data_IF_222643513997
#
_entry.id   IF_222643513997
#
_cell.length_a   1.000
_cell.length_b   1.000
_cell.length_c   1.000
_cell.angle_alpha   90.00
_cell.angle_beta   90.00
_cell.angle_gamma   90.00
#
_symmetry.space_group_name_H-M   'P 1'
#
loop_
_entity.id
_entity.type
_entity.pdbx_description
1 polymer ?
#
# COMPACT_ATOMS: atom_id res chain seq x y z
N UNK A 1 7.01 25.92 -13.20
CA UNK A 1 7.56 24.26 -12.52
C UNK A 1 6.70 23.18 -13.66
N UNK A 2 7.56 22.49 -13.78
CA UNK A 2 6.62 21.06 -15.00
C UNK A 2 6.15 20.11 -13.60
N UNK A 3 5.80 19.12 -14.03
CA UNK A 3 4.80 18.04 -13.32
C UNK A 3 5.92 17.27 -12.41
N UNK A 4 6.83 17.09 -12.46
CA UNK A 4 7.91 16.31 -11.75
C UNK A 4 8.57 17.31 -10.55
N UNK A 5 8.86 18.70 -11.05
CA UNK A 5 8.61 19.71 -10.16
C UNK A 5 7.95 20.20 -9.23
N UNK A 6 6.60 19.54 -9.80
CA UNK A 6 5.81 20.29 -8.64
C UNK A 6 5.21 19.03 -7.81
N UNK A 7 5.25 17.40 -8.19
CA UNK A 7 5.51 16.53 -7.91
C UNK A 7 6.40 16.71 -6.57
N UNK A 8 7.59 16.96 -6.51
CA UNK A 8 8.67 17.01 -5.03
C UNK A 8 8.37 18.33 -4.81
N UNK A 9 7.63 19.43 -5.03
CA UNK A 9 7.30 20.48 -4.42
C UNK A 9 6.23 20.24 -3.09
N UNK A 10 5.50 19.59 -3.95
CA UNK A 10 4.38 19.07 -2.69
C UNK A 10 4.27 17.65 -2.33
N UNK A 11 5.21 16.43 -2.12
CA UNK A 11 5.31 15.50 -1.82
C UNK A 11 5.46 15.56 -0.68
N UNK A 12 4.40 14.57 -0.09
CA UNK A 12 3.83 14.21 1.63
C UNK A 12 5.01 13.55 2.02
N UNK A 13 5.53 13.94 3.68
CA UNK A 13 6.35 13.16 4.26
C UNK A 13 5.44 12.25 5.08
N UNK A 14 5.61 10.98 5.77
CA UNK A 14 5.04 9.69 5.80
C UNK A 14 3.84 9.84 6.28
N UNK A 15 4.59 10.95 7.89
CA UNK A 15 3.56 11.37 8.69
C UNK A 15 2.22 11.62 8.16
N UNK A 16 2.23 12.46 6.51
CA UNK A 16 1.13 13.49 6.85
C UNK A 16 0.18 12.88 5.91
N UNK A 17 0.90 11.55 5.23
CA UNK A 17 -0.59 10.44 4.49
C UNK A 17 -0.62 10.31 5.17
N UNK A 18 -2.38 9.78 5.15
CA UNK A 18 -3.49 9.55 6.08
C UNK A 18 -3.78 8.08 6.70
N UNK A 19 -3.37 7.41 7.24
CA UNK A 19 -3.13 6.04 7.71
C UNK A 19 -5.26 5.78 7.78
N UNK A 20 -5.40 4.99 6.94
CA UNK A 20 -7.35 4.20 7.12
C UNK A 20 -7.39 3.93 8.54
N UNK A 21 -6.60 2.94 9.33
CA UNK A 21 -6.53 2.24 10.61
C UNK A 21 -5.35 2.19 11.24
N UNK A 22 -5.35 3.15 12.35
CA UNK A 22 -4.15 3.12 13.36
C UNK A 22 -3.85 1.49 13.95
N UNK A 23 -3.18 0.80 13.55
CA UNK A 23 -2.79 -0.13 14.27
C UNK A 23 -1.22 0.22 15.28
N UNK A 24 -1.84 -0.06 16.28
CA UNK A 24 -1.35 -0.56 17.75
C UNK A 24 -0.55 -1.75 17.57
N UNK A 25 0.58 -2.28 18.24
CA UNK A 25 0.98 -3.83 17.96
C UNK A 25 -0.34 -4.44 19.29
N UNK A 26 -0.29 -5.59 19.03
CA UNK A 26 -1.55 -6.45 19.32
C UNK A 26 -0.87 -6.57 20.90
N UNK A 27 -1.24 -6.26 22.18
CA UNK A 27 -1.03 -7.00 23.33
C UNK A 27 -0.91 -8.29 23.13
N UNK A 28 -1.34 -9.00 22.64
CA UNK A 28 -1.54 -10.50 22.15
C UNK A 28 -0.27 -10.86 21.58
N UNK A 29 0.37 -10.08 20.46
CA UNK A 29 2.06 -10.28 20.27
C UNK A 29 2.74 -10.16 21.18
N UNK A 30 3.10 -9.58 22.47
CA UNK A 30 3.88 -9.84 22.73
C UNK A 30 3.87 -10.32 23.60
N UNK A 31 2.17 -10.81 24.48
CA UNK A 31 2.09 -12.03 25.41
C UNK A 31 2.14 -13.15 24.72
N UNK A 32 1.91 -13.49 23.48
CA UNK A 32 2.77 -14.19 22.90
C UNK A 32 4.16 -14.73 22.70
N UNK A 33 5.33 -13.95 22.30
CA UNK A 33 6.51 -14.18 22.64
C UNK A 33 6.38 -14.21 24.10
N UNK A 34 6.13 -13.55 25.26
CA UNK A 34 6.58 -13.83 26.44
C UNK A 34 6.39 -14.84 26.73
N UNK A 35 5.35 -15.77 26.03
CA UNK A 35 4.75 -16.60 26.59
C UNK A 35 5.63 -17.95 25.75
N UNK A 36 6.44 -17.88 24.66
CA UNK A 36 6.91 -18.38 23.92
C UNK A 36 8.64 -18.13 24.83
N UNK A 37 8.93 -17.18 25.16
CA UNK A 37 9.77 -17.56 25.95
C UNK A 37 10.51 -17.23 27.60
N UNK A 38 9.10 -17.66 27.69
CA UNK A 38 9.29 -18.68 29.25
C UNK A 38 9.04 -20.10 29.23
N UNK A 39 8.15 -20.26 27.85
CA UNK A 39 8.25 -21.55 27.96
C UNK A 39 9.26 -22.91 27.53
N UNK A 40 10.31 -21.87 26.72
CA UNK A 40 11.51 -22.49 26.55
C UNK A 40 12.55 -22.17 27.85
N UNK A 41 12.60 -20.78 28.05
CA UNK A 41 13.30 -20.78 29.69
C UNK A 41 13.12 -22.27 30.49
N UNK A 42 12.07 -22.83 30.56
CA UNK A 42 11.62 -24.07 31.59
C UNK A 42 11.91 -24.98 31.06
N UNK A 43 11.92 -25.59 29.99
CA UNK A 43 12.27 -26.33 29.08
C UNK A 43 13.46 -26.82 27.86
N UNK A 44 14.48 -25.59 28.59
CA UNK A 44 15.94 -25.74 28.14
C UNK A 44 16.45 -27.38 28.44
N UNK A 45 16.54 -28.52 28.26
CA UNK A 45 16.64 -29.69 27.68
C UNK A 45 17.59 -30.78 26.78
N UNK A 46 18.89 -30.57 26.85
CA UNK A 46 19.35 -30.88 25.99
C UNK A 46 20.50 -29.96 24.61
N UNK A 47 20.33 -30.17 23.36
CA UNK A 47 20.43 -29.44 22.99
C UNK A 47 19.54 -28.11 22.31
N UNK A 48 20.03 -26.86 21.69
CA UNK A 48 19.15 -25.99 21.61
C UNK A 48 18.15 -26.86 20.24
N UNK A 49 18.66 -26.75 19.61
CA UNK A 49 17.47 -27.91 18.36
C UNK A 49 16.43 -28.39 19.12
N UNK A 50 16.69 -29.45 19.83
CA UNK A 50 16.08 -30.37 20.79
C UNK A 50 14.76 -29.16 21.48
N UNK A 51 15.39 -28.63 22.44
CA UNK A 51 14.86 -27.77 22.92
C UNK A 51 13.46 -26.61 21.96
N UNK A 52 14.36 -26.30 21.16
CA UNK A 52 13.57 -25.31 20.22
C UNK A 52 12.27 -26.48 19.55
N UNK A 53 12.44 -27.70 19.32
CA UNK A 53 11.49 -28.40 18.60
C UNK A 53 10.38 -29.11 19.44
N UNK A 54 11.13 -29.08 20.77
CA UNK A 54 10.23 -29.30 21.94
C UNK A 54 8.48 -28.18 21.98
N UNK A 55 9.37 -26.72 21.76
CA UNK A 55 9.02 -25.98 21.69
C UNK A 55 7.92 -25.39 20.42
N UNK A 56 7.92 -25.75 19.29
CA UNK A 56 7.31 -25.74 18.23
C UNK A 56 6.22 -26.36 18.18
N UNK A 57 6.30 -27.92 18.65
CA UNK A 57 5.64 -28.97 19.16
C UNK A 57 4.48 -28.51 19.75
N UNK A 58 4.99 -27.95 20.96
CA UNK A 58 4.26 -27.40 22.11
C UNK A 58 3.02 -26.58 21.51
N UNK A 59 3.33 -25.74 20.57
CA UNK A 59 2.68 -24.61 20.26
C UNK A 59 3.37 -24.36 18.78
N UNK A 60 2.79 -24.50 17.80
CA UNK A 60 2.87 -24.12 16.24
C UNK A 60 3.21 -22.48 16.09
N UNK A 61 2.01 -21.55 16.61
CA UNK A 61 2.26 -20.36 16.26
C UNK A 61 3.77 -19.54 16.79
N UNK A 62 4.53 -20.47 17.51
CA UNK A 62 5.73 -19.60 18.22
C UNK A 62 6.71 -19.36 16.64
N UNK A 63 6.56 -19.87 15.80
CA UNK A 63 7.12 -19.48 14.83
C UNK A 63 6.70 -18.04 14.11
N UNK A 64 6.09 -17.88 14.80
CA UNK A 64 5.54 -16.20 14.30
C UNK A 64 6.59 -15.27 15.22
N UNK A 65 6.78 -15.60 16.41
CA UNK A 65 7.43 -15.06 17.42
C UNK A 65 8.77 -15.01 17.34
N UNK A 66 9.26 -16.47 17.10
CA UNK A 66 10.65 -16.51 16.56
C UNK A 66 11.03 -15.62 15.35
N UNK A 67 10.44 -15.91 14.27
CA UNK A 67 10.51 -14.59 13.60
C UNK A 67 10.74 -13.54 13.56
N UNK A 68 9.59 -13.09 14.20
CA UNK A 68 9.69 -11.25 14.96
C UNK A 68 11.00 -11.28 15.38
N UNK A 69 11.60 -12.08 16.44
CA UNK A 69 13.17 -11.61 17.32
C UNK A 69 14.10 -11.27 16.80
N UNK A 70 13.70 -12.81 15.09
CA UNK A 70 14.69 -12.49 14.38
C UNK A 70 14.73 -11.17 12.80
N UNK A 71 13.98 -10.75 13.07
CA UNK A 71 13.82 -9.69 12.16
C UNK A 71 13.30 -10.18 10.73
N UNK A 72 12.92 -11.52 10.44
CA UNK A 72 12.30 -12.53 9.48
C UNK A 72 11.51 -11.71 9.08
N UNK A 73 11.34 -11.18 7.67
CA UNK A 73 9.88 -11.10 7.51
C UNK A 73 9.09 -12.51 6.76
N UNK A 74 7.52 -12.06 7.29
CA UNK A 74 6.38 -13.34 7.03
C UNK A 74 7.28 -13.94 5.19
N UNK A 75 7.64 -12.97 4.65
CA UNK A 75 7.87 -13.61 2.66
C UNK A 75 8.84 -13.88 2.95
N UNK A 76 10.22 -13.77 3.71
CA UNK A 76 11.18 -14.27 3.58
C UNK A 76 10.94 -15.92 4.11
N UNK A 77 10.32 -15.72 5.06
CA UNK A 77 10.64 -17.33 6.10
C UNK A 77 9.78 -18.03 5.20
N UNK A 78 8.56 -18.02 4.60
CA UNK A 78 8.14 -18.83 3.76
C UNK A 78 8.71 -19.58 2.66
N UNK A 79 9.54 -18.32 1.65
CA UNK A 79 10.20 -18.40 0.48
C UNK A 79 11.30 -19.69 0.70
N UNK A 80 12.42 -19.33 1.63
CA UNK A 80 13.83 -20.03 2.67
C UNK A 80 12.59 -21.14 2.77
N UNK A 81 11.92 -21.29 3.69
CA UNK A 81 11.44 -23.00 4.21
C UNK A 81 10.45 -23.62 2.84
N UNK A 82 10.41 -23.09 2.11
CA UNK A 82 9.72 -23.72 1.03
C UNK A 82 10.93 -24.67 -0.14
N UNK A 83 11.94 -23.55 -0.02
CA UNK A 83 13.08 -24.34 -0.99
C UNK A 83 13.29 -25.31 -0.18
N UNK A 84 14.23 -25.10 1.45
CA UNK A 84 14.46 -25.99 2.35
C UNK A 84 13.89 -27.40 2.64
N UNK A 85 12.23 -27.05 2.41
CA UNK A 85 11.59 -28.26 2.24
C UNK A 85 11.44 -29.33 1.29
N UNK A 86 11.75 -29.11 -0.30
CA UNK A 86 11.67 -29.21 -0.93
C UNK A 86 13.26 -29.83 -1.33
N UNK A 87 14.37 -29.34 -0.39
CA UNK A 87 15.76 -29.93 -0.43
C UNK A 87 16.03 -31.26 0.33
N UNK A 88 15.00 -31.02 1.46
CA UNK A 88 14.97 -31.91 2.32
C UNK A 88 14.93 -33.47 2.17
N UNK A 89 15.82 -34.08 2.48
CA UNK A 89 15.36 -36.17 2.24
C UNK A 89 16.08 -35.96 3.52
N UNK A 90 15.28 -37.36 3.96
CA UNK A 90 16.02 -38.86 5.05
C UNK A 90 16.93 -39.75 4.22
N UNK A 91 18.00 -40.04 5.36
CA UNK A 91 18.59 -41.02 5.11
C UNK A 91 18.34 -42.60 4.01
N UNK A 92 16.79 -42.53 4.45
CA UNK A 92 15.85 -43.69 3.61
C UNK A 92 15.68 -42.72 2.16
N UNK A 93 15.94 -41.92 2.07
CA UNK A 93 15.51 -41.39 0.90
C UNK A 93 13.91 -40.58 0.58
N UNK A 94 13.49 -40.65 1.95
CA UNK A 94 12.13 -39.92 2.16
C UNK A 94 12.40 -38.59 1.56
N UNK A 95 11.68 -37.73 1.16
CA UNK A 95 11.20 -36.35 1.15
C UNK A 95 9.98 -35.92 1.88
N UNK A 96 10.31 -34.68 2.02
CA UNK A 96 9.36 -33.85 3.42
C UNK A 96 7.90 -33.42 2.29
N UNK A 97 8.38 -33.05 0.75
CA UNK A 97 7.41 -32.53 0.25
C UNK A 97 8.02 -33.37 -1.20
N UNK A 98 6.41 -34.11 -2.09
CA UNK A 98 6.84 -34.78 -3.17
C UNK A 98 6.53 -34.00 -4.74
N UNK A 99 6.87 -32.48 -4.51
CA UNK A 99 6.56 -31.48 -5.41
C UNK A 99 7.95 -31.34 -6.24
N UNK A 100 7.77 -31.61 -7.72
CA UNK A 100 9.21 -31.06 -8.24
C UNK A 100 9.60 -29.66 -8.18
N UNK A 101 10.87 -29.74 -8.37
CA UNK A 101 11.60 -28.25 -8.22
C UNK A 101 10.98 -26.94 -9.34
N UNK A 102 10.89 -27.41 -10.50
CA UNK A 102 10.15 -26.94 -11.23
C UNK A 102 8.86 -26.08 -10.85
N UNK A 103 8.05 -27.48 -9.99
CA UNK A 103 6.68 -27.13 -10.04
C UNK A 103 6.69 -26.28 -8.56
N UNK A 104 7.84 -25.74 -8.16
CA UNK A 104 7.59 -25.10 -6.52
C UNK A 104 6.59 -24.37 -6.15
N UNK A 105 5.63 -24.65 -5.18
CA UNK A 105 4.72 -23.80 -5.07
C UNK A 105 5.13 -23.10 -3.46
N UNK A 106 5.02 -22.01 -2.96
CA UNK A 106 5.31 -21.15 -2.48
C UNK A 106 4.16 -21.39 -1.22
N UNK A 107 4.80 -22.16 -0.20
CA UNK A 107 4.10 -22.16 1.11
C UNK A 107 3.89 -21.34 2.12
N UNK A 108 2.95 -20.67 2.41
CA UNK A 108 2.51 -19.85 3.52
C UNK A 108 2.82 -20.11 5.13
N UNK A 109 3.07 -19.02 5.89
CA UNK A 109 3.64 -19.75 7.12
C UNK A 109 2.80 -20.30 7.92
N UNK A 110 1.79 -19.77 7.85
CA UNK A 110 0.39 -20.67 8.18
C UNK A 110 0.21 -22.21 7.69
N UNK A 111 0.75 -22.42 6.48
CA UNK A 111 1.46 -23.78 5.40
C UNK A 111 1.64 -24.53 6.67
N UNK A 112 3.37 -24.05 7.21
CA UNK A 112 4.02 -24.62 7.80
C UNK A 112 3.76 -24.77 9.41
N UNK A 113 2.80 -23.77 9.85
CA UNK A 113 2.21 -23.92 10.82
C UNK A 113 1.23 -25.09 11.24
N UNK A 114 0.48 -25.65 10.14
CA UNK A 114 -0.72 -26.78 9.94
C UNK A 114 0.67 -27.69 10.16
N UNK A 115 1.82 -27.48 9.40
CA UNK A 115 2.33 -28.99 9.25
C UNK A 115 2.66 -29.47 10.64
N UNK A 116 3.24 -28.56 11.90
CA UNK A 116 3.62 -28.93 13.11
C UNK A 116 2.41 -29.32 13.61
N UNK A 117 0.71 -30.04 13.23
CA UNK A 117 0.18 -29.97 13.95
C UNK A 117 -0.74 -31.76 12.92
N UNK A 118 0.24 -32.53 11.90
CA UNK A 118 -0.18 -33.19 11.44
C UNK A 118 1.25 -34.67 11.91
N UNK A 119 0.66 -35.69 10.91
CA UNK A 119 1.58 -36.80 11.13
C UNK A 119 3.00 -36.54 10.50
N UNK A 120 4.09 -37.14 10.66
CA UNK A 120 5.71 -36.19 10.76
C UNK A 120 5.62 -35.13 10.89
N UNK A 121 4.73 -34.28 12.14
CA UNK A 121 5.31 -32.98 13.06
C UNK A 121 6.96 -32.74 13.19
N UNK A 122 7.45 -34.10 13.51
CA UNK A 122 8.64 -33.97 14.05
C UNK A 122 9.72 -33.50 13.38
N UNK A 123 9.69 -34.04 12.09
CA UNK A 123 10.87 -33.63 10.64
C UNK A 123 10.19 -32.50 10.30
N UNK A 124 9.42 -31.92 10.71
CA UNK A 124 9.00 -30.68 10.06
C UNK A 124 9.49 -29.27 11.25
N UNK A 125 9.60 -29.88 12.63
CA UNK A 125 9.84 -29.08 13.55
C UNK A 125 11.37 -29.34 13.47
N UNK A 126 12.05 -30.20 13.18
CA UNK A 126 13.35 -30.38 13.03
C UNK A 126 13.88 -29.14 11.99
N UNK A 127 13.35 -29.51 10.77
CA UNK A 127 13.78 -28.54 9.63
C UNK A 127 13.40 -26.82 9.80
N UNK A 128 12.35 -26.77 10.61
CA UNK A 128 12.10 -25.15 10.90
C UNK A 128 12.88 -25.15 12.10
N UNK A 129 13.11 -25.64 12.82
CA UNK A 129 14.15 -25.22 14.30
C UNK A 129 15.79 -25.21 13.36
N UNK A 130 16.49 -26.08 12.62
CA UNK A 130 17.86 -26.13 11.98
C UNK A 130 16.95 -24.62 11.46
N UNK A 131 16.39 -23.92 10.58
CA UNK A 131 16.52 -22.87 9.75
C UNK A 131 16.43 -21.71 11.18
N UNK A 132 15.93 -21.89 11.70
CA UNK A 132 15.99 -20.65 13.14
C UNK A 132 17.72 -20.87 13.55
N UNK A 133 17.83 -21.79 13.97
CA UNK A 133 19.61 -22.10 14.66
C UNK A 133 20.16 -21.59 13.90
N UNK A 134 19.90 -21.93 11.92
CA UNK A 134 21.10 -21.16 11.44
C UNK A 134 20.67 -19.69 10.62
N UNK A 135 20.33 -18.83 11.86
CA UNK A 135 19.71 -17.59 11.50
C UNK A 135 20.09 -16.88 12.76
N UNK A 136 20.89 -17.76 13.82
CA UNK A 136 21.43 -17.05 14.87
C UNK A 136 20.82 -16.76 15.93
N UNK A 137 19.51 -17.24 16.14
CA UNK A 137 18.47 -17.25 16.79
C UNK A 137 18.64 -17.84 18.33
N UNK A 138 19.78 -19.03 18.67
CA UNK A 138 20.37 -19.15 19.84
C UNK A 138 21.34 -17.96 20.47
N UNK A 139 21.98 -17.39 19.64
CA UNK A 139 22.48 -15.96 20.16
C UNK A 139 21.47 -14.92 20.63
N UNK A 140 20.65 -14.73 20.03
CA UNK A 140 19.08 -14.21 20.67
C UNK A 140 18.72 -14.24 21.60
N UNK A 141 18.16 -15.54 21.87
CA UNK A 141 17.96 -16.02 22.95
C UNK A 141 18.36 -16.27 24.36
N UNK A 142 19.80 -16.41 24.09
CA UNK A 142 21.06 -16.06 24.89
C UNK A 142 21.13 -14.79 25.37
N UNK A 143 20.85 -13.71 24.87
CA UNK A 143 20.62 -12.56 25.13
C UNK A 143 19.16 -11.87 25.91
N UNK A 144 17.91 -12.45 25.68
CA UNK A 144 16.87 -12.00 26.05
C UNK A 144 16.40 -12.46 27.25
N UNK A 145 17.23 -14.11 27.51
CA UNK A 145 16.74 -15.09 28.66
C UNK A 145 17.06 -14.37 29.83
N UNK A 146 18.27 -13.85 30.33
CA UNK A 146 18.71 -13.20 31.17
C UNK A 146 17.75 -11.50 31.70
N UNK A 147 16.95 -10.98 31.04
CA UNK A 147 16.11 -9.75 30.68
C UNK A 147 14.83 -9.89 31.69
N UNK A 148 14.34 -9.20 32.17
CA UNK A 148 13.28 -9.18 33.05
C UNK A 148 12.06 -9.03 31.95
N UNK A 149 10.69 -9.12 32.58
CA UNK A 149 9.92 -9.27 31.24
C UNK A 149 9.26 -8.17 31.13
N UNK A 150 9.84 -6.65 31.74
CA UNK A 150 8.97 -5.47 30.96
C UNK A 150 10.39 -5.25 30.63
N UNK A 151 11.90 -5.51 30.54
CA UNK A 151 12.82 -4.81 29.62
C UNK A 151 12.59 -5.62 28.07
N UNK A 152 12.30 -6.92 28.26
CA UNK A 152 11.51 -7.81 26.99
C UNK A 152 10.28 -6.56 26.29
N UNK A 153 9.70 -6.37 27.25
CA UNK A 153 8.14 -5.73 26.22
C UNK A 153 8.71 -4.28 26.02
N UNK A 154 9.65 -3.89 26.28
CA UNK A 154 10.02 -2.22 25.87
C UNK A 154 11.18 -2.50 25.00
N UNK A 155 12.01 -3.16 24.86
CA UNK A 155 12.52 -3.92 23.75
C UNK A 155 11.78 -3.82 22.38
N UNK A 156 10.91 -4.85 22.58
CA UNK A 156 9.58 -6.08 21.66
C UNK A 156 9.32 -4.25 21.37
N UNK A 157 8.38 -3.23 22.08
CA UNK A 157 7.46 -2.71 21.26
C UNK A 157 8.56 -1.28 20.98
N UNK A 158 9.44 -0.90 21.43
CA UNK A 158 10.32 0.20 20.62
C UNK A 158 10.90 -0.19 19.39
N UNK A 159 11.53 -1.36 19.85
CA UNK A 159 12.97 -1.87 18.46
C UNK A 159 12.36 -2.85 17.03
N UNK A 160 11.32 -4.17 17.55
CA UNK A 160 11.35 -5.21 17.03
C UNK A 160 9.76 -4.73 15.97
N UNK A 161 8.91 -4.32 17.10
CA UNK A 161 7.57 -3.96 16.18
C UNK A 161 7.98 -3.29 15.48
N UNK A 162 7.77 -2.09 15.74
CA UNK A 162 8.15 -0.76 14.54
C UNK A 162 8.58 -1.46 13.32
N UNK A 163 9.19 -2.40 13.10
CA UNK A 163 9.41 -3.01 11.51
C UNK A 163 8.00 -3.38 10.89
N UNK A 164 7.79 -4.60 11.73
CA UNK A 164 6.59 -4.86 11.33
C UNK A 164 4.87 -4.30 10.91
N UNK A 165 4.83 -3.49 12.17
CA UNK A 165 3.97 -2.28 11.78
C UNK A 165 4.29 -1.21 10.45
N UNK A 166 5.62 -0.67 10.28
CA UNK A 166 5.76 0.10 9.12
C UNK A 166 5.51 -1.11 7.42
N UNK A 167 5.57 -1.76 7.49
CA UNK A 167 5.00 -3.34 6.35
C UNK A 167 3.26 -3.12 6.64
N UNK A 168 2.57 -3.10 7.49
CA UNK A 168 1.04 -2.90 7.47
C UNK A 168 0.86 -1.52 7.10
N UNK A 169 1.44 -0.51 7.99
CA UNK A 169 1.32 0.72 7.48
C UNK A 169 1.31 0.89 6.24
N UNK A 170 2.16 0.55 5.98
CA UNK A 170 2.17 1.25 4.14
C UNK A 170 0.72 0.96 3.21
N UNK A 171 0.40 -0.40 3.62
CA UNK A 171 -0.63 -1.05 3.04
C UNK A 171 -1.72 0.04 3.46
N UNK A 172 -1.42 0.21 4.73
CA UNK A 172 -2.93 1.70 5.41
C UNK A 172 -3.06 2.94 5.19
N UNK A 173 -1.71 3.14 4.61
CA UNK A 173 -1.65 4.53 4.03
C UNK A 173 -1.94 4.55 2.56
N UNK A 174 -1.46 3.56 1.83
CA UNK A 174 -2.08 3.67 0.59
C UNK A 174 -3.85 3.49 0.58
N UNK A 175 -4.42 3.07 1.33
CA UNK A 175 -5.99 2.83 1.18
C UNK A 175 -6.33 4.67 1.99
N UNK A 176 -5.57 4.95 2.88
CA UNK A 176 -5.77 6.26 3.39
C UNK A 176 -5.53 7.65 2.73
N UNK A 177 -4.66 7.55 1.37
CA UNK A 177 -4.83 8.45 0.64
C UNK A 177 -5.77 8.23 -0.48
N UNK A 178 -5.90 6.63 -0.67
CA UNK A 178 -7.08 6.39 -1.55
C UNK A 178 -8.41 7.08 -1.14
N UNK A 179 -8.91 6.66 0.30
CA UNK A 179 -9.91 7.21 0.76
C UNK A 179 -10.18 8.95 0.81
N UNK A 180 -8.77 9.52 0.77
CA UNK A 180 -8.68 10.73 1.04
C UNK A 180 -8.81 11.56 -0.53
N UNK A 181 -8.44 11.05 -1.90
CA UNK A 181 -8.63 10.97 -3.20
C UNK A 181 -10.25 11.06 -3.46
N UNK A 182 -10.97 10.03 -3.26
CA UNK A 182 -12.00 9.45 -3.37
C UNK A 182 -13.15 10.46 -2.44
N UNK A 183 -12.76 10.56 -1.10
CA UNK A 183 -13.49 12.20 -0.57
C UNK A 183 -13.72 13.43 -1.33
N UNK A 184 -12.17 13.73 -1.89
CA UNK A 184 -11.76 15.21 -2.46
C UNK A 184 -12.71 15.23 -3.70
N UNK A 185 -12.68 14.15 -4.33
CA UNK A 185 -13.80 14.06 -6.14
C UNK A 185 -15.25 13.92 -5.36
N UNK A 186 -16.04 13.18 -4.69
CA UNK A 186 -16.85 13.06 -3.83
C UNK A 186 -17.74 14.16 -3.51
N UNK A 187 -16.88 15.22 -2.62
CA UNK A 187 -17.16 16.36 -1.64
C UNK A 187 -17.18 17.66 -2.83
N UNK A 188 -16.79 17.44 -3.92
CA UNK A 188 -17.14 18.65 -4.83
C UNK A 188 -17.90 18.30 -5.91
N UNK A 189 -18.55 17.00 -5.35
CA UNK A 189 -19.82 16.34 -6.27
C UNK A 189 -19.77 15.57 -7.63
N UNK A 190 -18.60 15.13 -7.50
CA UNK A 190 -18.45 13.98 -8.56
C UNK A 190 -19.14 12.85 -8.35
N UNK A 191 -19.51 11.96 -9.33
CA UNK A 191 -20.43 10.88 -9.31
C UNK A 191 -18.98 10.20 -9.55
N UNK A 192 -18.45 9.07 -8.30
CA UNK A 192 -17.26 7.96 -7.89
C UNK A 192 -17.67 6.65 -7.97
N UNK A 193 -17.17 5.70 -8.16
CA UNK A 193 -17.51 4.52 -8.43
C UNK A 193 -16.03 3.72 -8.05
N UNK A 194 -15.82 2.56 -6.97
CA UNK A 194 -17.48 2.34 -6.26
C UNK A 194 -17.83 3.78 -5.26
N UNK A 195 -18.88 3.54 -4.61
CA UNK A 195 -19.76 5.02 -4.72
C UNK A 195 -19.47 4.97 -3.31
N UNK A 196 -18.97 4.55 -2.55
CA UNK A 196 -18.78 4.06 -0.63
C UNK A 196 -16.92 4.24 -0.58
N UNK A 197 -16.15 4.36 -1.62
CA UNK A 197 -14.48 4.15 -1.36
C UNK A 197 -14.16 5.88 -0.43
N UNK A 198 -15.38 6.91 -0.50
CA UNK A 198 -14.75 7.76 0.32
C UNK A 198 -14.99 7.69 1.64
N UNK A 199 -15.81 6.79 2.09
CA UNK A 199 -16.01 6.28 3.69
C UNK A 199 -15.33 5.06 3.76
N UNK A 200 -15.41 4.12 3.39
CA UNK A 200 -14.77 2.99 3.14
C UNK A 200 -13.81 2.30 2.24
N UNK A 201 -12.90 3.02 2.04
CA UNK A 201 -12.01 2.05 0.80
C UNK A 201 -11.81 0.77 0.37
N UNK A 202 -11.94 -0.40 1.95
CA UNK A 202 -11.79 -1.54 1.34
C UNK A 202 -13.11 -2.53 1.79
N UNK A 203 -14.20 -1.42 1.89
CA UNK A 203 -15.72 -2.43 2.02
C UNK A 203 -16.08 -2.41 0.05
N UNK A 204 -15.24 -2.08 -0.58
CA UNK A 204 -15.79 -2.66 -2.03
C UNK A 204 -14.47 -3.13 -2.76
N UNK A 205 -14.60 -3.79 -4.03
CA UNK A 205 -12.77 -4.08 -4.84
C UNK A 205 -13.32 -2.70 -5.48
N UNK A 206 -11.80 -3.20 -6.09
CA UNK A 206 -11.64 -2.57 -7.20
C UNK A 206 -11.94 -2.38 -8.34
N UNK A 207 -12.72 -1.47 -9.55
CA UNK A 207 -13.79 -1.95 -10.32
C UNK A 207 -12.63 -2.17 -11.76
N UNK A 208 -13.23 -3.29 -12.19
CA UNK A 208 -12.43 -3.64 -13.59
C UNK A 208 -12.83 -2.85 -14.71
N UNK A 209 -12.63 -2.37 -15.81
CA UNK A 209 -12.77 -1.71 -16.94
C UNK A 209 -12.27 -2.16 -18.18
N UNK A 210 -13.34 -2.15 -19.27
CA UNK A 210 -12.55 -3.31 -20.65
C UNK A 210 -11.99 -1.62 -20.83
N UNK A 211 -11.06 -1.45 -21.58
CA UNK A 211 -10.35 -0.18 -21.84
C UNK A 211 -10.57 -0.16 -23.45
N UNK A 212 -10.95 -1.21 -24.12
CA UNK A 212 -11.64 -0.56 -25.71
C UNK A 212 -13.34 -0.73 -25.80
N UNK A 213 -13.95 -1.00 -24.58
CA UNK A 213 -15.26 -0.34 -25.09
C UNK A 213 -15.32 0.75 -23.72
N UNK A 214 -14.84 1.02 -22.63
CA UNK A 214 -14.90 1.27 -21.24
C UNK A 214 -16.09 1.42 -20.31
N UNK A 215 -16.52 -0.49 -20.24
CA UNK A 215 -17.36 -0.88 -19.51
C UNK A 215 -16.76 -1.21 -18.27
N UNK A 216 -17.72 -1.22 -17.31
CA UNK A 216 -17.37 -2.15 -16.20
C UNK A 216 -17.48 -3.76 -16.39
N UNK A 217 -16.44 -4.44 -15.75
CA UNK A 217 -16.67 -5.84 -15.73
C UNK A 217 -15.89 -6.78 -14.97
N UNK A 218 -16.82 -7.91 -14.38
CA UNK A 218 -16.58 -8.74 -13.49
C UNK A 218 -15.40 -9.18 -13.51
N UNK A 219 -15.53 -9.69 -12.08
CA UNK A 219 -13.71 -9.76 -11.47
C UNK A 219 -12.93 -10.84 -12.27
N UNK A 220 -14.20 -12.02 -12.31
CA UNK A 220 -13.87 -13.21 -13.00
C UNK A 220 -13.46 -13.45 -14.58
N UNK A 221 -13.73 -11.96 -15.30
CA UNK A 221 -13.09 -11.42 -16.47
C UNK A 221 -11.95 -11.50 -17.10
N UNK A 222 -10.56 -12.47 -17.16
CA UNK A 222 -10.02 -12.35 -17.41
C UNK A 222 -9.27 -11.80 -19.11
N UNK A 223 -9.24 -10.91 -19.64
CA UNK A 223 -9.06 -10.52 -20.89
C UNK A 223 -7.76 -9.61 -20.86
N UNK A 224 -7.47 -9.77 -22.15
CA UNK A 224 -5.92 -8.58 -22.23
C UNK A 224 -7.34 -7.18 -22.18
N UNK A 225 -6.76 -6.33 -22.15
CA UNK A 225 -7.30 -4.96 -22.31
C UNK A 225 -8.09 -4.82 -21.26
N UNK A 226 -8.31 -5.63 -19.78
CA UNK A 226 -9.29 -5.06 -18.52
C UNK A 226 -7.84 -4.75 -17.82
N UNK A 227 -8.16 -3.85 -16.90
CA UNK A 227 -7.73 -3.03 -16.09
C UNK A 227 -8.27 -3.03 -14.86
N UNK A 228 -7.78 -2.83 -13.87
CA UNK A 228 -8.11 -2.72 -12.57
C UNK A 228 -7.99 -1.24 -12.19
N UNK A 229 -8.58 -0.31 -11.50
CA UNK A 229 -8.68 0.91 -10.79
C UNK A 229 -9.09 1.22 -9.46
N UNK A 230 -8.62 2.36 -9.05
CA UNK A 230 -8.82 2.57 -7.72
C UNK A 230 -10.17 3.52 -7.67
N UNK A 231 -10.29 4.05 -8.57
CA UNK A 231 -11.65 5.24 -8.60
C UNK A 231 -12.10 5.45 -10.03
N UNK A 232 -13.17 5.28 -9.87
CA UNK A 232 -13.84 5.82 -11.55
C UNK A 232 -14.95 6.97 -11.10
N UNK A 233 -14.49 8.17 -12.06
CA UNK A 233 -15.23 8.85 -12.51
C UNK A 233 -16.59 9.10 -13.34
N UNK A 234 -17.59 9.07 -13.17
CA UNK A 234 -18.77 9.39 -14.32
C UNK A 234 -18.99 10.54 -14.32
N UNK A 235 -19.71 10.87 -15.31
CA UNK A 235 -20.35 11.87 -15.81
C UNK A 235 -22.23 11.39 -15.27
N UNK A 236 -22.97 12.69 -15.91
CA UNK A 236 -24.40 12.49 -15.07
C UNK A 236 -25.32 11.52 -16.13
N UNK A 237 -24.69 11.07 -17.27
CA UNK A 237 -25.56 10.17 -18.08
C UNK A 237 -25.02 8.60 -17.32
N UNK A 238 -24.06 8.36 -16.92
CA UNK A 238 -23.28 7.00 -15.95
C UNK A 238 -22.11 6.71 -16.38
N UNK A 239 -21.55 7.72 -18.12
CA UNK A 239 -20.36 7.09 -18.88
C UNK A 239 -19.15 7.61 -18.09
N UNK A 240 -18.05 6.17 -17.67
CA UNK A 240 -16.50 6.63 -17.70
C UNK A 240 -16.09 7.64 -18.27
N UNK A 241 -16.05 8.59 -17.31
CA UNK A 241 -14.82 10.41 -17.69
C UNK A 241 -13.91 10.40 -17.48
N UNK A 242 -13.68 9.60 -16.13
CA UNK A 242 -11.82 8.99 -15.20
C UNK A 242 -11.59 8.33 -14.50
N UNK A 243 -10.63 7.86 -15.09
CA UNK A 243 -9.74 6.96 -14.73
C UNK A 243 -8.67 7.08 -13.49
N UNK A 244 -9.08 6.52 -12.41
CA UNK A 244 -7.79 6.79 -11.53
C UNK A 244 -7.18 5.77 -10.56
N UNK A 245 -5.51 6.05 -11.16
CA UNK A 245 -4.66 5.04 -10.46
C UNK A 245 -4.15 5.71 -8.86
N UNK A 246 -4.16 4.77 -8.11
CA UNK A 246 -3.14 5.35 -7.15
C UNK A 246 -1.75 4.57 -7.12
N UNK A 247 -0.71 5.58 -6.40
CA UNK A 247 0.52 4.57 -5.93
C UNK A 247 1.10 5.50 -5.28
N UNK A 248 0.94 5.31 -3.63
CA UNK A 248 1.43 5.94 -2.67
C UNK A 248 2.69 4.96 -2.10
N UNK A 249 3.63 5.52 -1.77
CA UNK A 249 4.99 4.79 -1.75
C UNK A 249 6.16 5.59 -0.71
N UNK A 250 6.27 4.86 0.63
CA UNK A 250 6.64 5.71 1.20
C UNK A 250 7.90 5.43 1.49
N UNK A 251 8.44 4.21 0.83
CA UNK A 251 9.86 3.43 0.68
C UNK A 251 10.04 3.17 -1.13
N UNK A 252 11.15 2.58 -1.06
CA UNK A 252 11.27 2.58 -2.32
C UNK A 252 10.21 1.46 -3.14
N UNK A 253 9.58 1.63 -4.15
CA UNK A 253 8.69 0.85 -4.76
C UNK A 253 9.47 -0.17 -5.73
N UNK A 254 10.99 -0.32 -6.10
CA UNK A 254 11.34 -1.26 -6.50
C UNK A 254 10.85 -2.05 -7.48
N UNK A 255 10.74 -2.70 -7.95
CA UNK A 255 10.22 -3.28 -9.17
C UNK A 255 8.95 -3.66 -9.71
N UNK A 256 7.98 -3.25 -8.15
CA UNK A 256 6.60 -3.00 -8.42
C UNK A 256 6.44 -1.89 -8.88
N UNK A 257 7.06 -0.81 -8.41
CA UNK A 257 6.95 0.45 -8.86
C UNK A 257 7.03 0.63 -10.64
N UNK A 258 8.38 0.05 -11.09
CA UNK A 258 8.73 -0.26 -12.78
C UNK A 258 7.75 -0.54 -13.23
N UNK A 259 6.60 -2.40 -12.50
CA UNK A 259 5.61 -2.62 -13.59
C UNK A 259 4.81 -2.12 -13.43
N UNK A 260 4.21 -0.98 -12.66
CA UNK A 260 3.12 -0.35 -12.21
C UNK A 260 3.38 0.90 -13.34
N UNK A 261 3.88 1.43 -13.42
CA UNK A 261 4.52 2.86 -14.23
C UNK A 261 4.41 2.35 -15.71
N UNK A 262 4.86 0.81 -16.06
CA UNK A 262 5.28 0.30 -17.49
C UNK A 262 3.43 0.25 -17.92
N UNK A 263 2.62 -0.80 -16.92
CA UNK A 263 1.54 -0.96 -16.93
C UNK A 263 0.60 0.23 -17.44
N UNK A 264 0.98 1.49 -16.91
CA UNK A 264 0.34 3.05 -16.76
C UNK A 264 0.41 3.27 -17.84
N UNK A 265 1.83 3.34 -18.56
CA UNK A 265 1.86 4.06 -19.99
C UNK A 265 0.80 2.83 -21.13
N UNK A 266 1.00 2.16 -21.12
CA UNK A 266 0.09 1.13 -21.78
C UNK A 266 -1.79 1.41 -21.47
N UNK A 267 -1.96 1.29 -20.55
CA UNK A 267 -2.87 1.96 -19.92
C UNK A 267 -3.33 3.55 -21.12
N UNK A 268 -2.28 4.38 -21.09
CA UNK A 268 -2.88 5.60 -21.59
C UNK A 268 -2.78 5.47 -23.12
N UNK A 269 -1.79 4.42 -23.68
CA UNK A 269 -2.36 4.44 -24.80
C UNK A 269 -3.77 3.72 -25.51
N UNK A 270 -4.22 2.96 -24.79
CA UNK A 270 -5.45 2.51 -24.93
C UNK A 270 -6.52 3.44 -25.10
N UNK A 271 -6.40 3.96 -23.34
CA UNK A 271 -7.24 5.39 -23.77
C UNK A 271 -7.15 6.37 -24.95
N UNK A 272 -6.32 6.62 -25.31
CA UNK A 272 -6.01 7.76 -26.83
C UNK A 272 -6.57 7.06 -27.75
N UNK A 273 -6.02 5.28 -28.04
CA UNK A 273 -7.28 4.84 -28.88
C UNK A 273 -8.32 4.89 -29.00
N UNK A 274 -9.24 4.89 -27.65
CA UNK A 274 -10.42 5.15 -26.98
C UNK A 274 -11.29 6.50 -27.46
N UNK A 275 -10.50 7.53 -27.02
CA UNK A 275 -11.01 8.57 -26.97
C UNK A 275 -10.82 9.34 -28.79
N UNK A 276 -9.58 8.55 -29.48
CA UNK A 276 -9.68 9.22 -30.70
C UNK A 276 -11.14 8.62 -31.70
N UNK A 277 -11.20 7.53 -31.24
CA UNK A 277 -12.87 6.96 -31.81
C UNK A 277 -14.00 7.60 -31.34
N UNK A 278 -13.99 8.33 -29.78
CA UNK A 278 -15.16 8.68 -28.76
C UNK A 278 -14.69 10.35 -28.19
N UNK A 279 -14.26 11.16 -29.62
CA UNK A 279 -13.81 12.45 -29.33
C UNK A 279 -14.88 13.74 -28.04
N UNK A 280 -16.35 12.95 -28.42
CA UNK A 280 -17.74 13.57 -27.88
C UNK A 280 -17.66 13.67 -26.42
N UNK A 281 -16.73 11.98 -26.08
CA UNK A 281 -17.14 11.73 -24.28
C UNK A 281 -15.51 10.88 -23.91
N UNK A 282 -14.52 11.92 -24.02
CA UNK A 282 -12.92 11.32 -23.73
C UNK A 282 -13.06 11.06 -22.44
N UNK A 283 -12.48 9.92 -22.11
CA UNK A 283 -11.68 9.94 -20.41
C UNK A 283 -10.47 9.90 -20.32
N UNK A 284 -10.38 10.27 -19.28
CA UNK A 284 -9.00 10.65 -18.36
C UNK A 284 -8.46 9.59 -17.82
N UNK A 285 -6.61 10.26 -18.21
CA UNK A 285 -6.22 8.66 -16.49
C UNK A 285 -5.95 10.06 -15.18
N UNK A 286 -5.67 9.83 -14.28
CA UNK A 286 -5.93 10.62 -13.18
C UNK A 286 -4.89 9.78 -12.27
N UNK A 287 -3.68 10.56 -11.95
CA UNK A 287 -3.19 9.89 -10.80
C UNK A 287 -2.97 10.26 -9.63
N UNK A 288 -3.43 9.69 -8.44
CA UNK A 288 -3.03 9.66 -6.92
C UNK A 288 -1.90 9.57 -6.59
N UNK A 289 -0.75 10.55 -6.99
CA UNK A 289 -0.11 9.43 -6.90
C UNK A 289 0.79 10.53 -5.36
N UNK A 290 1.91 10.14 -4.54
CA UNK A 290 2.22 10.68 -3.39
C UNK A 290 3.59 9.76 -1.96
N UNK A 291 4.34 10.62 -1.87
CA UNK A 291 5.15 9.76 -0.69
C UNK A 291 6.77 9.91 -1.25
N UNK A 292 7.50 9.60 -0.12
CA UNK A 292 9.07 10.18 0.01
C UNK A 292 9.70 9.04 -0.87
N UNK A 293 9.54 7.69 -0.70
CA UNK A 293 9.82 6.41 -1.51
C UNK A 293 10.40 6.80 -2.86
N UNK A 294 10.10 7.72 -3.41
CA UNK A 294 10.14 7.69 -5.47
C UNK A 294 11.55 8.52 -5.29
N UNK A 295 11.95 9.27 -3.48
CA UNK A 295 12.95 9.52 -3.90
C UNK A 295 14.88 9.02 -3.93
N UNK A 296 14.05 7.51 -3.84
CA UNK A 296 15.39 7.04 -4.24
C UNK A 296 15.60 6.42 -5.81
N UNK A 297 14.40 6.79 -6.71
CA UNK A 297 14.98 7.07 -8.11
C UNK A 297 13.86 8.03 -8.69
N UNK A 298 14.14 9.58 -8.67
CA UNK A 298 13.71 10.37 -8.68
C UNK A 298 13.25 10.84 -10.18
N UNK A 299 14.03 10.18 -11.39
CA UNK A 299 13.61 10.25 -12.83
C UNK A 299 13.25 8.53 -12.93
N UNK A 300 12.96 7.85 -12.19
CA UNK A 300 12.32 6.37 -13.10
C UNK A 300 11.12 6.70 -12.88
N UNK A 301 10.46 5.67 -11.93
CA UNK A 301 8.70 5.24 -12.00
C UNK A 301 8.23 6.57 -11.83
N UNK A 302 8.35 7.53 -11.15
CA UNK A 302 7.14 8.35 -10.74
C UNK A 302 7.85 9.61 -12.24
N UNK A 303 8.63 9.94 -12.69
CA UNK A 303 8.23 10.79 -13.70
C UNK A 303 8.04 10.30 -14.83
N UNK A 304 8.14 8.96 -14.97
CA UNK A 304 7.22 8.05 -16.13
C UNK A 304 5.67 8.43 -16.13
N UNK A 305 5.04 7.91 -15.22
CA UNK A 305 3.81 8.27 -14.85
C UNK A 305 3.03 9.82 -14.98
N UNK A 306 3.98 10.38 -14.64
CA UNK A 306 3.34 11.70 -14.15
C UNK A 306 3.82 12.22 -15.98
N UNK A 307 4.71 11.81 -16.91
CA UNK A 307 4.38 12.38 -18.38
C UNK A 307 3.35 11.41 -18.80
N UNK A 308 2.74 10.87 -18.18
CA UNK A 308 1.44 9.76 -19.17
C UNK A 308 0.06 10.14 -18.53
N UNK A 309 -0.35 10.53 -17.19
CA UNK A 309 -1.56 11.57 -16.27
C UNK A 309 -2.07 12.59 -17.08
N UNK A 310 -3.13 12.53 -17.38
CA UNK A 310 -3.69 14.15 -18.04
C UNK A 310 -3.68 14.65 -16.46
N UNK A 311 -3.96 14.61 -15.60
CA UNK A 311 -3.57 15.18 -14.34
C UNK A 311 -3.16 14.04 -12.94
N UNK A 312 -2.85 15.14 -12.26
CA UNK A 312 -2.58 14.02 -10.94
C UNK A 312 -2.66 14.75 -9.56
N UNK A 313 -3.22 14.20 -8.31
CA UNK A 313 -3.30 14.90 -7.21
C UNK A 313 -2.10 14.39 -5.93
N UNK A 314 -2.05 15.02 -4.76
CA UNK A 314 -0.88 14.57 -3.82
C UNK A 314 -1.84 14.92 -2.61
N UNK A 315 -1.31 14.43 -1.52
CA UNK A 315 -2.29 14.22 -0.26
C UNK A 315 -2.38 16.42 0.07
N UNK A 316 -1.34 16.98 -0.33
CA UNK A 316 -1.28 18.41 0.04
C UNK A 316 -2.09 19.01 -1.30
N UNK A 317 -2.42 18.74 -2.42
CA UNK A 317 -2.96 19.20 -3.58
C UNK A 317 -3.57 18.44 -3.98
N UNK A 318 -4.60 17.68 -2.97
CA UNK A 318 -6.36 17.32 -3.53
C UNK A 318 -6.86 18.20 -3.79
N UNK A 319 -7.03 19.58 -3.72
CA UNK A 319 -8.02 20.57 -4.20
C UNK A 319 -8.07 20.50 -5.74
N UNK A 320 -6.72 19.99 -6.82
CA UNK A 320 -6.39 19.93 -8.14
C UNK A 320 -7.82 19.18 -8.59
N UNK A 321 -8.07 17.84 -8.01
CA UNK A 321 -9.39 17.18 -8.12
C UNK A 321 -10.53 17.85 -8.33
N UNK A 322 -10.60 18.40 -7.95
CA UNK A 322 -12.14 19.44 -7.84
C UNK A 322 -11.94 20.83 -9.10
N UNK A 323 -10.85 21.39 -9.11
CA UNK A 323 -10.33 22.15 -10.12
C UNK A 323 -10.39 21.28 -11.44
N UNK A 324 -9.83 20.28 -11.88
CA UNK A 324 -9.68 19.42 -13.31
C UNK A 324 -10.88 18.72 -13.29
N UNK A 325 -11.91 18.38 -12.31
CA UNK A 325 -13.17 18.00 -13.10
C UNK A 325 -13.95 19.27 -13.40
N UNK A 326 -13.85 20.96 -13.02
CA UNK A 326 -14.48 21.75 -13.49
C UNK A 326 -13.79 22.23 -14.31
N UNK A 327 -12.64 22.15 -14.92
CA UNK A 327 -12.11 22.68 -16.27
C UNK A 327 -12.77 21.47 -16.80
N UNK A 328 -13.12 19.97 -17.27
CA UNK A 328 -13.52 18.92 -17.84
C UNK A 328 -14.68 19.51 -17.89
N UNK A 329 -15.71 20.02 -17.25
CA UNK A 329 -17.38 19.85 -17.36
C UNK A 329 -17.86 19.29 -16.62
N UNK A 330 -17.06 18.05 -15.64
CA UNK A 330 -17.99 17.37 -15.37
C UNK A 330 -18.39 17.49 -13.69
N UNK A 331 -17.97 18.51 -13.24
CA UNK A 331 -18.95 19.35 -12.09
C UNK A 331 -18.86 21.37 -12.25
N UNK A 332 -19.67 22.11 -11.18
CA UNK A 332 -19.13 22.79 -11.49
C UNK A 332 -19.67 23.91 -9.94
N UNK A 333 -19.24 25.09 -9.95
CA UNK A 333 -19.88 26.18 -8.91
C UNK A 333 -18.91 26.29 -8.19
N UNK A 334 -17.34 25.79 -8.14
CA UNK A 334 -16.13 26.68 -7.54
C UNK A 334 -16.06 27.46 -7.98
N UNK A 335 -15.48 28.72 -6.93
CA UNK A 335 -15.69 30.06 -7.75
C UNK A 335 -14.16 30.46 -7.88
N UNK A 336 -13.69 30.17 -6.05
CA UNK A 336 -12.14 30.60 -5.78
C UNK A 336 -11.57 29.45 -5.11
N UNK A 337 -10.70 29.34 -4.77
CA UNK A 337 -9.09 28.88 -4.09
C UNK A 337 -8.83 29.60 -3.04
N UNK A 338 -8.63 29.53 -2.05
CA UNK A 338 -7.73 29.97 -0.97
C UNK A 338 -6.52 28.98 -0.43
N UNK A 339 -5.74 29.50 -0.98
CA UNK A 339 -4.09 28.34 -0.27
C UNK A 339 -3.28 28.66 0.75
N UNK A 340 -2.96 27.38 1.40
CA UNK A 340 -2.42 27.73 2.92
C UNK A 340 -0.95 28.72 2.76
N UNK A 341 -0.62 29.72 2.86
CA UNK A 341 -0.13 30.88 2.96
C UNK A 341 1.35 30.29 3.78
N UNK A 342 1.30 29.58 4.63
CA UNK A 342 2.78 28.52 4.97
C UNK A 342 3.61 27.43 4.60
N UNK A 343 2.29 26.78 3.45
CA UNK A 343 3.22 25.77 2.52
C UNK A 343 3.43 26.07 1.16
N UNK A 344 2.75 27.22 0.66
CA UNK A 344 2.73 27.70 -0.95
C UNK A 344 3.94 29.19 -0.72
N UNK A 345 4.46 28.77 -1.40
CA UNK A 345 5.51 30.08 -1.90
C UNK A 345 4.91 30.74 -2.57
N UNK A 346 5.16 32.27 -3.26
CA UNK A 346 4.56 33.07 -4.01
C UNK A 346 4.42 32.38 -5.69
N UNK A 347 5.58 32.05 -5.53
CA UNK A 347 5.52 31.18 -7.21
C UNK A 347 5.02 29.82 -7.33
N UNK A 348 4.95 28.93 -6.27
CA UNK A 348 3.98 27.93 -6.03
C UNK A 348 2.66 28.48 -6.42
N UNK A 349 2.43 29.43 -5.76
CA UNK A 349 0.92 29.81 -5.85
C UNK A 349 0.07 30.54 -7.18
N UNK A 350 1.24 31.29 -7.81
CA UNK A 350 1.77 31.39 -9.66
C UNK A 350 1.43 30.53 -10.28
N UNK A 351 2.23 29.47 -10.25
CA UNK A 351 1.73 28.26 -10.67
C UNK A 351 0.67 27.49 -10.97
N UNK A 352 0.05 27.35 -9.52
CA UNK A 352 -1.49 26.59 -9.40
C UNK A 352 -2.33 27.21 -9.93
N UNK A 353 -1.97 28.81 -9.86
CA UNK A 353 -3.20 29.72 -10.35
C UNK A 353 -3.44 29.49 -11.93
N UNK A 354 -2.15 29.42 -12.36
CA UNK A 354 -2.14 29.60 -14.18
C UNK A 354 -2.15 28.18 -14.68
N UNK A 355 -1.81 27.25 -13.98
CA UNK A 355 -2.03 25.81 -14.29
C UNK A 355 -3.24 24.98 -14.00
N UNK A 356 -3.90 25.23 -13.06
CA UNK A 356 -4.92 24.24 -12.59
C UNK A 356 -6.35 25.74 -12.33
N UNK A 357 -6.28 26.64 -11.94
CA UNK A 357 -7.17 27.48 -11.30
C UNK A 357 -7.99 28.83 -12.40
N UNK A 358 -7.16 29.22 -13.24
CA UNK A 358 -7.46 29.93 -14.37
C UNK A 358 -8.09 29.08 -15.47
N UNK A 359 -7.61 27.82 -15.50
CA UNK A 359 -8.20 26.91 -16.94
C UNK A 359 -9.72 26.42 -16.01
N UNK A 360 -9.60 26.55 -15.48
CA UNK A 360 -11.10 26.23 -14.35
C UNK A 360 -12.13 26.71 -14.36
N UNK A 361 -11.57 28.75 -14.38
CA UNK A 361 -12.27 29.87 -14.46
C UNK A 361 -12.59 30.25 -13.09
N UNK A 362 -11.27 29.69 -12.34
CA UNK A 362 -11.70 29.76 -10.70
C UNK A 362 -10.34 30.51 -10.12
N UNK A 363 -11.00 31.96 -9.13
CA UNK A 363 -9.65 33.10 -8.86
C UNK A 363 -9.63 32.39 -7.51
N UNK A 364 -7.49 33.00 -7.56
CA UNK A 364 -7.08 32.62 -6.42
C UNK A 364 -7.48 33.68 -5.14
N UNK A 365 -7.39 34.06 -4.09
CA UNK A 365 -7.65 34.35 -3.26
C UNK A 365 -7.04 34.19 -1.78
N UNK A 366 -6.51 35.68 -0.97
CA UNK A 366 -6.17 35.46 0.26
C UNK A 366 -6.84 35.15 1.37
N UNK A 367 -8.40 35.61 1.31
CA UNK A 367 -9.09 35.37 2.15
C UNK A 367 -10.76 34.75 1.83
N UNK A 368 -11.21 34.09 2.53
CA UNK A 368 -12.37 33.46 2.17
C UNK A 368 -14.01 35.04 1.98
N UNK A 369 -13.77 34.75 0.99
CA UNK A 369 -14.85 35.98 0.37
C UNK A 369 -16.40 36.22 0.74
N UNK A 370 -16.98 37.24 1.43
CA UNK A 370 -17.95 37.36 1.93
C UNK A 370 -19.60 36.38 1.13
N UNK A 371 -19.13 36.55 -0.24
CA UNK A 371 -20.04 35.50 -1.02
C UNK A 371 -20.03 34.63 -1.11
N UNK A 372 -18.76 33.06 0.23
CA UNK A 372 -18.78 32.28 0.22
C UNK A 372 -19.91 31.40 0.95
N UNK A 373 -20.73 30.82 0.02
CA UNK A 373 -21.66 29.64 0.92
C UNK A 373 -21.52 28.17 1.16
N UNK A 374 -20.29 27.86 0.67
CA UNK A 374 -19.91 26.91 0.57
C UNK A 374 -18.00 26.84 0.81
N UNK A 375 -17.84 25.86 1.59
CA UNK A 375 -16.09 25.63 1.56
C UNK A 375 -15.96 24.34 1.47
N UNK A 376 -14.58 23.81 1.16
CA UNK A 376 -14.29 22.55 1.00
C UNK A 376 -12.68 22.19 1.69
N UNK A 377 -12.46 22.10 2.69
CA UNK A 377 -11.14 21.39 2.96
C UNK A 377 -10.72 20.04 2.06
N UNK A 378 -8.98 20.72 0.94
CA UNK A 378 -8.68 19.65 0.24
C UNK A 378 -7.09 19.70 -0.04
N UNK A 379 -6.69 19.19 0.89
CA UNK A 379 -5.10 19.14 1.17
C UNK A 379 -5.26 20.54 1.61
N UNK A 380 -3.77 21.27 1.47
CA UNK A 380 -3.67 23.06 1.44
C UNK A 380 -4.18 23.48 1.38
N UNK A 381 -5.56 23.71 0.91
CA UNK A 381 -6.30 24.69 -0.09
C UNK A 381 -7.73 24.14 0.74
N UNK A 382 -8.45 25.87 0.65
CA UNK A 382 -9.77 25.61 0.60
C UNK A 382 -10.63 25.87 -0.52
N UNK A 383 -11.44 25.23 -1.37
CA UNK A 383 -12.32 25.36 -2.65
C UNK A 383 -13.69 26.19 -2.02
N UNK A 384 -13.73 27.15 -3.07
CA UNK A 384 -15.08 28.33 -2.39
C UNK A 384 -16.06 27.75 -3.18
N UNK A 385 -17.06 27.76 -3.16
CA UNK A 385 -18.65 27.99 -3.53
C UNK A 385 -19.04 29.25 -3.61
#
# INVERSE_FOLDING_TARGET
MDKLQEFWYCVAPQNEIPLYRGETLDDQVVASLLAFLKYYRSHREGTFSESLQKALLHNPKFIRDIRLLLGISDKRFYLDMTYLAHSWQADDGTRLVEEAREDLVKHSTGWFVGRLSRPGKEKWAELIAGYFRDNDLEQILNAFLPLSENLIKEIFNNLIAPKEIQQKQAKYRGHGAERLAARSFHDVGARIYPEKKHLEPMAERDPNVNLATMELVSHEAAAAGIHSFDLIIKDEEGDIRGLVQSLIHTSDPGQYGVNKSDETVDIKKMINQYNEKHPQKPVYLIGNVDGVGFSENPNGTIAKMLGVFDSFVQVNTMFKAGLYLQQLRLISGIRAVLLDEDYFSTEAKEHFYRNYMEPAGVKLVDEVPEYAKKRIRAGRAWLIY
#
